data_IF_245037398968
#
_entry.id   IF_245037398968
#
_cell.length_a   1.000
_cell.length_b   1.000
_cell.length_c   1.000
_cell.angle_alpha   90.00
_cell.angle_beta   90.00
_cell.angle_gamma   90.00
#
_symmetry.space_group_name_H-M   'P 1'
#
loop_
_entity.id
_entity.type
_entity.pdbx_description
1 polymer ?
#
# COMPACT_ATOMS: atom_id res chain seq x y z
N UNK A 1 2.13 -7.61 -18.77
CA UNK A 1 0.73 -7.07 -18.73
C UNK A 1 0.30 -5.92 -17.77
N UNK A 2 -0.46 -5.00 -18.44
CA UNK A 2 -0.57 -3.85 -17.88
C UNK A 2 -1.89 -3.58 -17.04
N UNK A 3 -2.39 -3.57 -16.07
CA UNK A 3 -3.61 -3.38 -15.00
C UNK A 3 -4.45 -3.27 -16.10
N UNK A 4 -5.62 -3.88 -15.76
CA UNK A 4 -6.65 -3.66 -17.25
C UNK A 4 -8.01 -2.63 -15.91
N UNK A 5 -9.12 -2.09 -17.35
CA UNK A 5 -10.29 -1.59 -16.28
C UNK A 5 -10.80 -2.34 -15.67
N UNK A 6 -11.04 -3.73 -15.62
CA UNK A 6 -11.84 -4.69 -15.42
C UNK A 6 -11.44 -5.16 -13.77
N UNK A 7 -9.95 -5.16 -14.04
CA UNK A 7 -9.09 -5.89 -12.59
C UNK A 7 -9.40 -4.58 -11.58
N UNK A 8 -8.96 -3.20 -12.40
CA UNK A 8 -9.32 -2.09 -11.00
C UNK A 8 -10.46 -2.19 -10.98
N UNK A 9 -11.68 -1.93 -11.48
CA UNK A 9 -12.66 -1.93 -10.88
C UNK A 9 -13.35 -2.51 -10.14
N UNK A 10 -12.84 -4.09 -10.12
CA UNK A 10 -13.18 -5.16 -9.39
C UNK A 10 -12.54 -5.35 -8.02
N UNK A 11 -10.93 -4.58 -8.00
CA UNK A 11 -10.25 -4.85 -6.68
C UNK A 11 -10.60 -3.03 -6.07
N UNK A 12 -10.68 -2.36 -6.48
CA UNK A 12 -10.86 -0.78 -5.85
C UNK A 12 -11.89 -1.05 -4.82
N UNK A 13 -13.24 -1.46 -4.77
CA UNK A 13 -14.39 -1.19 -3.40
C UNK A 13 -13.39 -2.17 -2.88
N UNK A 14 -12.61 -2.91 -2.46
CA UNK A 14 -12.50 -4.07 -1.49
C UNK A 14 -10.83 -3.36 -1.15
N UNK A 15 -10.15 -3.07 -2.19
CA UNK A 15 -8.72 -2.29 -1.39
C UNK A 15 -8.66 -0.78 -0.81
N UNK A 16 -9.50 0.03 -1.31
CA UNK A 16 -9.64 1.07 -0.78
C UNK A 16 -10.22 1.06 0.89
N UNK A 17 -11.02 0.17 1.51
CA UNK A 17 -11.49 0.16 2.87
C UNK A 17 -9.76 -0.31 3.52
N UNK A 18 -9.57 -1.41 3.32
CA UNK A 18 -8.08 -1.73 3.66
C UNK A 18 -7.12 -0.83 3.73
N UNK A 19 -7.11 -0.03 2.51
CA UNK A 19 -5.90 1.25 2.40
C UNK A 19 -6.27 2.44 3.42
N UNK A 20 -7.53 2.38 3.62
CA UNK A 20 -7.73 3.99 4.20
C UNK A 20 -7.39 3.58 5.87
N UNK A 21 -7.71 2.05 6.26
CA UNK A 21 -7.71 1.39 7.62
C UNK A 21 -6.15 1.15 7.81
N UNK A 22 -5.29 1.16 6.77
CA UNK A 22 -4.00 0.71 7.13
C UNK A 22 -3.39 2.32 7.00
N UNK A 23 -3.72 3.21 6.35
CA UNK A 23 -3.38 4.70 6.33
C UNK A 23 -3.55 5.34 7.66
N UNK A 24 -4.79 5.15 8.46
CA UNK A 24 -5.56 5.27 9.62
C UNK A 24 -4.48 4.88 10.80
N UNK A 25 -4.36 3.58 10.64
CA UNK A 25 -3.69 2.77 11.74
C UNK A 25 -2.38 3.24 12.24
N UNK A 26 -1.52 2.83 11.06
CA UNK A 26 -0.30 3.80 10.44
C UNK A 26 -0.18 5.38 11.12
N UNK A 27 -0.45 6.23 10.91
CA UNK A 27 -0.87 7.64 11.38
C UNK A 27 -1.08 7.67 12.45
N UNK A 28 -2.14 6.24 13.43
CA UNK A 28 -2.65 6.59 14.89
C UNK A 28 -1.12 5.74 15.59
N UNK A 29 -1.33 4.84 15.02
CA UNK A 29 -0.59 3.92 16.42
C UNK A 29 0.84 3.45 16.09
N UNK A 30 1.71 4.26 14.74
CA UNK A 30 2.63 3.66 13.62
C UNK A 30 2.85 2.04 14.05
N UNK A 31 1.84 1.65 13.46
CA UNK A 31 1.42 0.29 13.31
C UNK A 31 0.36 -0.07 12.06
N UNK A 32 0.87 -1.34 11.33
CA UNK A 32 0.33 -1.78 10.20
C UNK A 32 -0.76 -3.31 10.88
N UNK A 33 -2.20 -3.36 11.22
CA UNK A 33 -2.40 -4.61 11.81
C UNK A 33 -2.57 -6.12 10.83
N UNK A 34 -1.86 -7.11 10.96
CA UNK A 34 -1.59 -8.12 10.04
C UNK A 34 -3.36 -8.53 9.33
N UNK A 35 -3.97 -8.09 10.43
CA UNK A 35 -5.47 -8.50 9.69
C UNK A 35 -5.09 -7.45 8.46
N UNK A 36 -4.95 -6.37 8.62
CA UNK A 36 -5.46 -5.51 7.00
C UNK A 36 -4.70 -5.77 6.14
N UNK A 37 -3.25 -6.48 6.12
CA UNK A 37 -2.60 -7.40 5.60
C UNK A 37 -3.23 -8.69 4.81
N UNK A 38 -3.54 -9.28 5.87
CA UNK A 38 -3.76 -10.72 5.56
C UNK A 38 -5.62 -10.73 4.59
N UNK A 39 -6.30 -9.79 4.79
CA UNK A 39 -7.25 -9.25 3.99
C UNK A 39 -6.98 -8.61 2.56
N UNK A 40 -5.99 -7.83 2.48
CA UNK A 40 -5.09 -7.87 1.33
C UNK A 40 -4.80 -8.06 0.23
N UNK A 41 -4.50 -9.18 1.33
CA UNK A 41 -3.58 -10.69 0.32
C UNK A 41 -4.96 -11.33 0.30
N UNK A 42 -6.06 -11.57 0.79
CA UNK A 42 -7.32 -12.64 0.60
C UNK A 42 -7.86 -11.58 -0.37
N UNK A 43 -7.92 -10.82 -0.61
CA UNK A 43 -8.87 -9.60 -1.73
C UNK A 43 -8.40 -10.35 -3.13
N UNK A 44 -6.83 -10.22 -3.20
CA UNK A 44 -6.06 -10.68 -4.38
C UNK A 44 -6.18 -12.26 -4.18
N UNK A 45 -6.29 -13.44 -3.29
CA UNK A 45 -6.35 -14.50 -3.71
C UNK A 45 -7.58 -15.26 -4.44
N UNK A 46 -8.68 -14.40 -4.29
CA UNK A 46 -10.17 -14.45 -4.34
C UNK A 46 -10.27 -13.98 -5.79
N UNK A 47 -10.08 -12.57 -5.93
CA UNK A 47 -10.35 -11.87 -7.01
C UNK A 47 -9.23 -11.87 -8.16
N UNK A 48 -8.05 -12.08 -7.66
CA UNK A 48 -7.10 -12.96 -9.08
C UNK A 48 -7.71 -14.26 -9.43
N UNK A 49 -8.16 -15.03 -8.82
CA UNK A 49 -8.63 -16.05 -9.30
C UNK A 49 -9.73 -16.02 -9.89
N UNK A 50 -10.42 -15.27 -10.26
CA UNK A 50 -12.12 -14.90 -10.66
C UNK A 50 -11.60 -13.75 -11.91
N UNK A 51 -10.62 -13.03 -11.73
CA UNK A 51 -10.53 -12.27 -13.06
C UNK A 51 -9.42 -12.21 -13.87
N UNK A 52 -8.54 -13.05 -13.49
CA UNK A 52 -6.93 -13.61 -14.04
C UNK A 52 -6.91 -14.30 -15.05
N UNK A 53 -6.42 -14.55 -16.19
CA UNK A 53 -5.62 -16.21 -16.51
C UNK A 53 -4.56 -16.87 -15.70
N UNK A 54 -5.39 -18.20 -15.94
CA UNK A 54 -4.53 -18.91 -14.38
C UNK A 54 -2.81 -18.78 -14.80
N UNK A 55 -2.01 -18.56 -15.79
CA UNK A 55 -0.84 -18.73 -15.89
C UNK A 55 -0.31 -17.05 -15.32
N UNK A 56 -1.02 -15.56 -15.53
CA UNK A 56 -1.38 -14.70 -14.75
C UNK A 56 -1.36 -14.35 -13.50
N UNK A 57 -2.43 -15.20 -13.06
CA UNK A 57 -2.60 -15.24 -11.29
C UNK A 57 -1.39 -15.79 -10.62
N UNK A 58 -0.88 -16.82 -11.67
CA UNK A 58 0.39 -17.53 -10.24
C UNK A 58 1.52 -16.89 -10.54
N UNK A 59 2.15 -16.02 -11.52
CA UNK A 59 2.99 -15.04 -11.85
C UNK A 59 2.81 -13.83 -10.69
N UNK A 60 1.52 -13.44 -10.33
CA UNK A 60 1.15 -12.16 -9.77
C UNK A 60 1.35 -12.99 -8.02
N UNK A 61 0.97 -14.41 -7.79
CA UNK A 61 1.18 -15.15 -6.60
C UNK A 61 2.51 -15.04 -6.42
N UNK A 62 3.59 -15.12 -7.58
CA UNK A 62 4.94 -15.44 -7.07
C UNK A 62 5.37 -13.91 -6.90
N UNK A 63 4.86 -12.66 -7.44
CA UNK A 63 5.35 -11.21 -6.78
C UNK A 63 5.33 -11.35 -5.57
N UNK A 64 4.29 -11.64 -4.78
CA UNK A 64 4.07 -11.58 -3.26
C UNK A 64 5.16 -12.38 -2.41
N UNK A 65 5.07 -13.80 -3.26
CA UNK A 65 6.19 -14.58 -2.33
C UNK A 65 7.71 -14.00 -2.46
N UNK A 66 8.24 -13.40 -3.91
CA UNK A 66 9.02 -12.52 -4.16
C UNK A 66 10.09 -11.42 -3.05
N UNK A 67 8.71 -10.51 -3.36
CA UNK A 67 8.74 -9.58 -2.49
C UNK A 67 8.67 -9.61 -0.64
N UNK A 68 7.85 -10.97 -0.08
CA UNK A 68 7.90 -11.33 1.49
C UNK A 68 8.98 -11.89 1.13
N UNK A 69 10.19 -12.77 0.42
CA UNK A 69 11.36 -13.33 0.88
C UNK A 69 12.03 -11.91 0.77
N UNK A 70 12.25 -10.96 -0.07
CA UNK A 70 12.59 -9.60 0.19
C UNK A 70 12.62 -8.78 1.21
N UNK A 71 11.49 -8.92 1.66
CA UNK A 71 10.79 -7.60 2.26
C UNK A 71 11.59 -8.46 3.77
N UNK A 72 11.34 -9.57 4.26
CA UNK A 72 12.19 -10.64 5.21
C UNK A 72 13.36 -10.12 5.63
N UNK A 73 14.20 -10.51 4.83
CA UNK A 73 15.74 -10.38 4.45
C UNK A 73 16.01 -9.00 5.11
N UNK A 74 15.64 -7.91 3.88
CA UNK A 74 15.45 -6.54 4.33
C UNK A 74 15.07 -5.72 6.15
N UNK A 75 13.94 -6.67 6.86
CA UNK A 75 13.47 -6.40 7.43
C UNK A 75 14.30 -6.78 8.74
N UNK A 76 14.90 -8.34 8.41
CA UNK A 76 15.68 -8.84 9.94
C UNK A 76 17.10 -8.17 9.73
N UNK A 77 17.33 -7.47 8.58
CA UNK A 77 18.64 -6.32 8.93
C UNK A 77 18.41 -4.98 9.51
N UNK A 78 17.06 -4.86 9.80
CA UNK A 78 16.85 -4.01 11.10
C UNK A 78 16.44 -2.59 9.77
N UNK A 79 16.67 -2.54 8.63
CA UNK A 79 16.47 -1.60 7.64
C UNK A 79 15.32 -0.82 7.16
N UNK A 80 14.09 -2.31 6.96
CA UNK A 80 12.65 -1.67 6.96
C UNK A 80 11.87 -2.40 8.05
N UNK A 81 10.80 -2.01 8.47
CA UNK A 81 9.68 -2.20 9.36
C UNK A 81 8.83 -3.61 8.28
N UNK A 82 8.62 -4.84 9.81
CA UNK A 82 8.04 -6.02 9.12
C UNK A 82 7.26 -5.80 8.83
N UNK A 83 6.00 -4.73 9.55
CA UNK A 83 4.51 -4.54 9.24
C UNK A 83 4.92 -3.57 7.44
N UNK A 84 5.64 -2.83 7.37
CA UNK A 84 5.72 -2.21 5.73
C UNK A 84 6.18 -3.36 5.04
N UNK A 85 7.26 -4.38 5.06
CA UNK A 85 7.70 -5.66 4.49
C UNK A 85 6.52 -6.02 3.90
N UNK A 86 5.54 -6.85 5.22
CA UNK A 86 4.66 -7.61 4.96
C UNK A 86 3.10 -6.79 3.87
N UNK A 87 2.92 -5.40 4.00
CA UNK A 87 1.52 -4.74 3.25
C UNK A 87 2.36 -4.87 1.68
N UNK A 88 3.94 -4.21 1.72
CA UNK A 88 4.24 -4.16 0.62
C UNK A 88 4.32 -5.82 -0.20
N UNK A 89 4.82 -6.82 0.41
CA UNK A 89 4.76 -7.89 -0.17
C UNK A 89 2.67 -8.59 -0.35
N UNK A 90 1.98 -7.81 0.34
CA UNK A 90 0.49 -8.36 0.29
C UNK A 90 -0.41 -7.25 -0.88
N UNK A 91 0.16 -6.13 -1.24
CA UNK A 91 -0.13 -5.65 -2.31
C UNK A 91 0.63 -5.61 -3.80
N UNK A 92 1.98 -6.42 -3.88
CA UNK A 92 2.84 -6.19 -4.88
C UNK A 92 1.78 -7.22 -6.13
N UNK A 93 0.63 -8.48 -5.53
CA UNK A 93 0.09 -8.81 -6.65
C UNK A 93 -0.83 -8.09 -7.69
N UNK A 94 -1.16 -6.72 -6.89
CA UNK A 94 -2.06 -5.88 -7.41
C UNK A 94 -1.25 -5.41 -8.68
N UNK A 95 0.03 -5.34 -8.44
CA UNK A 95 0.61 -4.51 -9.49
C UNK A 95 1.04 -5.41 -11.17
N UNK A 96 0.53 -4.91 -11.91
CA UNK A 96 0.83 -5.12 -13.37
C UNK A 96 2.07 -5.68 -13.37
N UNK A 97 2.47 -6.90 -13.91
CA UNK A 97 4.49 -6.90 -14.56
C UNK A 97 4.93 -5.68 -15.00
N UNK A 98 3.75 -5.19 -16.17
CA UNK A 98 4.01 -4.29 -17.05
C UNK A 98 4.53 -2.57 -16.68
N UNK A 99 3.89 -2.62 -15.15
CA UNK A 99 3.72 -1.05 -14.94
C UNK A 99 4.92 -1.09 -13.68
N UNK A 100 5.53 -2.04 -13.21
CA UNK A 100 6.54 -2.29 -12.41
C UNK A 100 7.50 -0.27 -11.64
N UNK A 101 7.59 -0.77 -13.10
CA UNK A 101 8.49 1.64 -13.07
C UNK A 101 7.52 2.46 -12.94
N UNK A 102 6.30 2.51 -13.43
CA UNK A 102 5.22 3.08 -13.03
C UNK A 102 5.08 2.61 -11.89
N UNK A 103 4.51 2.17 -11.40
CA UNK A 103 4.26 1.90 -10.07
C UNK A 103 5.43 2.90 -9.12
N UNK A 104 6.43 2.04 -9.45
CA UNK A 104 7.92 2.75 -8.72
C UNK A 104 8.09 4.07 -8.62
N UNK A 105 7.57 4.80 -9.46
CA UNK A 105 7.64 6.04 -9.21
C UNK A 105 7.07 7.11 -9.26
N UNK A 106 5.63 6.49 -9.16
CA UNK A 106 4.22 6.41 -8.53
C UNK A 106 4.29 6.46 -6.84
N UNK A 107 4.59 5.24 -6.45
CA UNK A 107 5.28 5.39 -5.12
C UNK A 107 6.14 6.24 -4.45
N UNK A 108 6.96 6.81 -5.59
CA UNK A 108 8.41 7.77 -5.12
C UNK A 108 7.28 8.94 -4.87
N UNK A 109 6.37 9.29 -5.59
CA UNK A 109 6.09 10.75 -6.07
C UNK A 109 5.13 11.19 -4.44
N UNK A 110 4.05 9.96 -4.38
CA UNK A 110 3.08 10.03 -2.97
C UNK A 110 3.91 9.86 -1.76
N UNK A 111 4.93 9.15 -1.83
CA UNK A 111 6.19 8.97 -0.60
C UNK A 111 6.24 10.35 -0.59
N UNK A 112 6.73 11.32 -1.12
CA UNK A 112 7.30 12.60 -0.97
C UNK A 112 5.63 13.48 -0.78
N UNK A 113 4.98 13.28 -1.58
CA UNK A 113 4.01 14.20 -1.31
C UNK A 113 3.13 13.67 0.58
N UNK A 114 3.16 12.38 0.83
CA UNK A 114 2.82 12.25 1.82
C UNK A 114 3.59 12.44 2.97
N UNK A 115 4.99 12.02 2.76
CA UNK A 115 6.20 12.84 3.91
C UNK A 115 6.00 14.62 4.19
N UNK A 116 5.85 14.58 2.82
CA UNK A 116 5.61 16.48 3.37
C UNK A 116 3.77 16.91 4.22
N UNK A 117 3.07 16.16 3.17
CA UNK A 117 1.87 16.51 4.16
C UNK A 117 1.69 15.89 5.14
N UNK A 118 2.23 14.95 5.83
CA UNK A 118 2.57 14.66 7.88
C UNK A 118 2.95 16.00 8.41
N UNK A 119 4.22 16.05 7.43
CA UNK A 119 5.19 16.92 7.85
C UNK A 119 4.46 18.59 8.29
N UNK A 120 3.62 18.82 7.71
CA UNK A 120 3.25 20.30 7.25
C UNK A 120 1.30 20.46 8.29
N UNK A 121 0.81 18.72 7.80
CA UNK A 121 -0.22 18.50 8.99
C UNK A 121 0.07 18.55 10.70
N UNK A 122 1.49 18.05 10.72
CA UNK A 122 1.91 18.51 12.34
C UNK A 122 1.95 19.00 12.73
N UNK A 123 2.49 19.98 12.08
CA UNK A 123 2.70 21.91 12.56
C UNK A 123 1.32 22.65 12.66
N UNK A 124 0.02 22.65 12.46
CA UNK A 124 -1.26 22.79 12.02
C UNK A 124 -1.76 22.24 13.55
N UNK A 125 -2.01 23.63 14.62
CA UNK A 125 -2.34 23.57 15.66
C UNK A 125 -3.90 22.81 15.98
N UNK A 126 -4.92 23.05 14.86
CA UNK A 126 -5.77 22.24 14.56
C UNK A 126 -6.22 20.86 14.63
N UNK A 127 -5.42 20.52 13.80
CA UNK A 127 -5.05 18.51 13.29
C UNK A 127 -4.63 18.21 14.67
N UNK A 128 -3.45 18.94 15.11
CA UNK A 128 -2.83 18.08 16.40
C UNK A 128 -4.01 18.07 17.69
N UNK A 129 -4.78 19.52 17.53
CA UNK A 129 -6.00 19.03 18.27
C UNK A 129 -6.87 17.99 18.41
N UNK A 130 -7.28 18.04 16.93
CA UNK A 130 -7.86 16.88 16.32
C UNK A 130 -7.70 15.12 16.32
N UNK A 131 -5.86 14.99 16.45
CA UNK A 131 -5.73 13.83 16.70
C UNK A 131 -4.79 13.75 17.64
N UNK A 132 -5.04 14.08 18.68
CA UNK A 132 -3.99 14.19 20.30
C UNK A 132 -3.31 13.08 20.59
N UNK A 133 -4.13 11.25 20.50
CA UNK A 133 -3.97 10.69 20.55
C UNK A 133 -2.68 10.11 19.15
N UNK A 134 -2.27 10.66 18.38
CA UNK A 134 -1.59 10.23 17.08
C UNK A 134 -0.16 9.82 17.68
N UNK A 135 0.39 8.66 17.42
CA UNK A 135 1.84 8.66 17.78
C UNK A 135 2.87 8.87 16.40
N UNK A 136 1.99 9.07 15.34
CA UNK A 136 2.94 9.26 14.31
C UNK A 136 3.71 10.86 14.60
N UNK A 137 3.17 11.77 15.17
CA UNK A 137 3.28 13.10 15.18
C UNK A 137 4.43 13.47 16.07
N UNK A 138 5.02 12.64 17.24
CA UNK A 138 6.26 12.60 18.22
C UNK A 138 7.49 11.45 17.84
N UNK A 139 7.25 10.87 16.54
CA UNK A 139 8.26 9.74 16.49
C UNK A 139 9.58 10.33 15.69
N UNK A 140 9.98 11.58 16.03
CA UNK A 140 11.11 11.84 15.26
C UNK A 140 11.05 12.14 13.72
N UNK A 141 12.09 11.22 13.68
CA UNK A 141 12.95 11.10 12.14
C UNK A 141 11.57 9.73 11.54
N UNK A 142 11.16 9.13 12.19
CA UNK A 142 10.36 7.86 11.76
C UNK A 142 9.13 8.71 10.87
N UNK A 143 8.57 7.90 10.13
CA UNK A 143 7.13 8.28 8.70
C UNK A 143 6.44 6.85 8.46
N UNK A 144 5.26 7.49 9.16
CA UNK A 144 4.66 6.03 8.63
C UNK A 144 4.34 5.85 7.56
N UNK A 145 4.88 4.49 6.89
CA UNK A 145 5.19 4.20 5.38
C UNK A 145 3.66 3.61 5.10
N UNK A 146 2.91 3.13 5.58
CA UNK A 146 1.54 2.64 5.32
C UNK A 146 0.68 3.52 4.78
N UNK A 147 0.80 5.02 5.06
CA UNK A 147 0.43 5.87 4.13
C UNK A 147 0.72 6.06 2.95
N UNK A 148 2.34 6.15 2.34
CA UNK A 148 2.61 5.80 1.73
C UNK A 148 2.06 5.04 0.03
N UNK A 149 2.65 3.67 0.90
CA UNK A 149 2.21 2.00 0.48
C UNK A 149 0.76 1.91 -0.04
N UNK A 150 -0.38 2.39 1.04
CA UNK A 150 -1.81 2.31 0.92
C UNK A 150 -2.20 3.56 -0.06
N UNK A 151 -1.59 4.26 0.23
CA UNK A 151 -1.98 5.50 -1.00
C UNK A 151 -1.36 5.68 -2.55
N UNK A 152 0.08 5.11 -2.89
CA UNK A 152 0.19 4.62 -3.95
C UNK A 152 -0.93 3.43 -4.43
N UNK A 153 -1.12 2.44 -3.52
CA UNK A 153 -2.07 0.82 -4.28
C UNK A 153 -2.97 1.77 -4.42
N UNK A 154 -3.89 2.37 -3.89
CA UNK A 154 -5.18 3.12 -3.83
C UNK A 154 -5.44 4.01 -5.75
N UNK A 155 -4.12 4.69 -5.34
CA UNK A 155 -3.92 5.56 -6.58
C UNK A 155 -3.69 5.19 -8.07
N UNK A 156 -3.05 3.88 -7.96
CA UNK A 156 -2.81 3.11 -8.89
C UNK A 156 -3.92 2.51 -9.43
N UNK A 157 -4.98 1.70 -8.89
CA UNK A 157 -6.10 1.23 -9.25
C UNK A 157 -7.06 2.36 -9.30
N UNK A 158 -7.18 3.69 -9.04
CA UNK A 158 -7.76 4.56 -8.89
C UNK A 158 -7.79 4.93 -10.63
N UNK A 159 -5.83 4.85 -10.95
CA UNK A 159 -5.05 5.16 -12.29
C UNK A 159 -6.23 3.70 -13.59
N UNK A 160 -5.70 2.84 -12.82
CA UNK A 160 -6.76 1.90 -13.89
C UNK A 160 -7.78 2.21 -14.23
N UNK A 161 -8.71 2.96 -13.98
CA UNK A 161 -10.36 3.29 -14.18
C UNK A 161 -10.66 4.18 -15.56
N UNK A 162 -8.85 4.56 -15.59
CA UNK A 162 -8.98 5.50 -17.26
C UNK A 162 -10.01 6.41 -17.08
N UNK A 163 -10.37 7.13 -15.78
CA UNK A 163 -11.14 8.46 -15.82
C UNK A 163 -10.46 9.72 -16.08
N UNK A 164 -9.28 9.78 -16.72
CA UNK A 164 -8.15 10.83 -16.86
C UNK A 164 -8.15 10.84 -18.47
N UNK A 165 -8.81 9.89 -19.01
CA UNK A 165 -8.49 9.91 -20.72
C UNK A 165 -10.00 10.93 -20.99
#
# INVERSE_FOLDING_TARGET
MSLTFSEAAWFLPFVVPICIWVAWSDLREMRIPNVAVLALAGVFLIGGLLLLPFDTYLWRLAQLGGVLLVGFVVSSLGLVGAGDAKFAAAMAPFIATGDALFFLMLFSLVLIGSWLTHRGASRVPAVRRATPDWVSWDRGKLFPMGVALAGALAIYLVLGLGLWA
#
